data_IF_880235517112
#
_entry.id   IF_880235517112
#
_cell.length_a   1.000
_cell.length_b   1.000
_cell.length_c   1.000
_cell.angle_alpha   90.00
_cell.angle_beta   90.00
_cell.angle_gamma   90.00
#
_symmetry.space_group_name_H-M   'P 1'
#
loop_
_entity.id
_entity.type
_entity.pdbx_description
1 polymer ?
#
# COMPACT_ATOMS: atom_id res chain seq x y z
N UNK A 1 0.19 -13.47 5.73
CA UNK A 1 1.68 -13.74 6.80
C UNK A 1 1.75 -12.37 7.63
N UNK A 2 2.14 -11.45 6.87
CA UNK A 2 2.66 -9.77 7.33
C UNK A 2 1.28 -9.73 7.99
N UNK A 3 0.44 -9.79 7.34
CA UNK A 3 -1.42 -8.94 8.35
C UNK A 3 -1.28 -9.72 9.71
N UNK A 4 -1.16 -10.77 9.58
CA UNK A 4 -1.68 -11.73 10.66
C UNK A 4 -0.61 -11.45 11.53
N UNK A 5 0.67 -11.38 11.43
CA UNK A 5 1.47 -11.33 12.84
C UNK A 5 1.57 -9.66 13.05
N UNK A 6 1.33 -8.35 12.29
CA UNK A 6 1.03 -7.08 12.98
C UNK A 6 -0.39 -6.50 12.29
N UNK A 7 -1.33 -6.87 12.85
CA UNK A 7 -2.66 -6.67 12.57
C UNK A 7 -2.62 -5.28 12.72
N UNK A 8 -2.25 -4.51 13.67
CA UNK A 8 -2.36 -2.98 14.61
C UNK A 8 -1.60 -2.24 13.85
N UNK A 9 -0.78 -2.02 13.00
CA UNK A 9 0.74 -1.86 12.64
C UNK A 9 0.56 -2.06 11.28
N UNK A 10 0.81 -2.71 10.05
CA UNK A 10 0.36 -3.04 8.99
C UNK A 10 -1.05 -3.06 8.17
N UNK A 11 -1.32 -2.04 7.67
CA UNK A 11 -2.50 -1.40 6.52
C UNK A 11 -2.95 -2.47 6.24
N UNK A 12 -2.37 -3.29 5.82
CA UNK A 12 -2.75 -4.68 4.73
C UNK A 12 -3.08 -4.24 3.22
N UNK A 13 -3.07 -5.31 2.45
CA UNK A 13 -2.86 -5.32 0.89
C UNK A 13 -4.40 -4.42 0.60
N UNK A 14 -5.47 -4.67 1.47
CA UNK A 14 -6.88 -3.65 1.21
C UNK A 14 -6.98 -1.99 1.37
N UNK A 15 -6.12 -2.21 2.33
CA UNK A 15 -6.19 -0.93 2.77
C UNK A 15 -5.38 -0.04 1.95
N UNK A 16 -3.73 -0.92 1.67
CA UNK A 16 -3.08 -0.02 0.45
C UNK A 16 -3.49 -0.18 -0.88
N UNK A 17 -4.28 -0.75 -1.14
CA UNK A 17 -4.57 -0.64 -2.37
C UNK A 17 -5.70 0.90 -2.14
N UNK A 18 -6.61 0.75 -1.54
CA UNK A 18 -7.16 1.96 -1.21
C UNK A 18 -6.92 3.59 -1.29
N UNK A 19 -5.48 3.31 -0.46
CA UNK A 19 -4.69 4.42 -0.03
C UNK A 19 -4.02 5.03 -1.95
N UNK A 20 -4.03 3.66 -2.48
CA UNK A 20 -3.19 3.75 -3.74
C UNK A 20 -4.25 4.65 -4.57
N UNK A 21 -5.42 4.20 -4.49
CA UNK A 21 -6.58 5.13 -5.38
C UNK A 21 -6.45 6.57 -4.89
N UNK A 22 -6.22 7.11 -3.66
CA UNK A 22 -6.60 7.88 -3.49
C UNK A 22 -4.95 9.46 -4.39
N UNK A 23 -3.90 8.15 -4.01
CA UNK A 23 -2.16 8.47 -4.44
C UNK A 23 -2.41 9.32 -5.67
N UNK A 24 -2.73 8.20 -6.46
CA UNK A 24 -2.53 8.15 -7.89
C UNK A 24 -3.76 9.07 -9.06
N UNK A 25 -4.86 9.43 -7.27
CA UNK A 25 -5.89 10.50 -8.50
C UNK A 25 -5.68 11.44 -8.52
N UNK A 26 -5.73 12.21 -9.93
CA UNK A 26 -5.49 13.35 -10.48
C UNK A 26 -6.02 14.54 -9.67
N UNK A 27 -7.36 14.52 -8.74
CA UNK A 27 -8.16 15.10 -8.27
C UNK A 27 -7.58 15.13 -6.45
N UNK A 28 -7.24 14.37 -6.22
CA UNK A 28 -6.55 14.56 -4.80
C UNK A 28 -5.47 15.33 -4.56
N UNK A 29 -5.06 16.46 -3.52
CA UNK A 29 -4.57 17.26 -3.92
C UNK A 29 -3.91 17.32 -2.19
N UNK A 30 -3.83 15.83 -1.26
CA UNK A 30 -3.38 15.56 -0.27
C UNK A 30 -2.23 14.55 -0.71
N UNK A 31 -1.69 14.22 -1.53
CA UNK A 31 -1.16 13.20 -2.14
C UNK A 31 0.60 13.10 -1.22
N UNK A 32 1.00 13.88 -0.70
CA UNK A 32 1.90 14.41 0.14
C UNK A 32 1.78 13.76 1.36
N UNK A 33 0.38 14.53 2.60
CA UNK A 33 0.00 14.19 3.72
C UNK A 33 0.17 12.39 3.82
N UNK A 34 -0.44 11.87 2.41
CA UNK A 34 -1.08 10.64 2.53
C UNK A 34 0.47 9.92 2.46
N UNK A 35 1.61 10.37 1.65
CA UNK A 35 2.80 9.38 1.71
C UNK A 35 3.07 9.58 3.13
N UNK A 36 3.58 11.06 3.53
CA UNK A 36 4.02 11.12 4.96
C UNK A 36 3.15 9.84 6.18
N UNK A 37 2.01 9.56 5.83
CA UNK A 37 1.23 9.23 6.86
C UNK A 37 1.40 7.15 6.53
N UNK A 38 2.25 7.11 4.94
CA UNK A 38 2.58 5.66 4.98
C UNK A 38 4.03 5.61 4.89
N UNK A 39 4.83 6.79 5.93
CA UNK A 39 6.52 6.51 5.29
C UNK A 39 6.57 6.27 7.22
N UNK A 40 6.30 4.61 6.98
CA UNK A 40 6.39 4.15 8.25
C UNK A 40 7.29 3.04 8.55
N UNK A 41 7.85 2.30 9.03
CA UNK A 41 8.48 0.77 8.81
C UNK A 41 7.55 -0.02 8.66
N UNK A 42 6.26 -0.37 9.84
CA UNK A 42 5.45 -1.07 9.47
C UNK A 42 4.44 -1.23 8.83
N UNK A 43 3.67 0.15 8.46
CA UNK A 43 2.34 0.85 7.80
C UNK A 43 2.44 -0.09 6.13
N UNK A 44 3.40 0.39 5.30
CA UNK A 44 3.42 0.01 4.05
C UNK A 44 5.17 -1.19 3.87
N UNK A 45 5.78 -1.14 4.61
CA UNK A 45 7.09 -1.71 4.63
C UNK A 45 6.96 -2.94 4.80
N UNK A 46 5.89 -3.59 5.17
CA UNK A 46 5.85 -5.08 5.87
C UNK A 46 5.10 -6.36 4.66
N UNK A 47 5.13 -4.91 3.54
CA UNK A 47 4.32 -6.33 2.63
C UNK A 47 5.97 -6.47 1.64
N UNK A 48 6.01 -8.07 1.85
CA UNK A 48 7.28 -8.84 1.32
C UNK A 48 6.82 -9.42 0.22
N UNK A 49 5.92 -8.99 -0.62
CA UNK A 49 5.89 -9.83 -2.03
C UNK A 49 5.41 -10.83 -1.72
N UNK A 50 4.49 -11.52 -0.68
CA UNK A 50 4.08 -12.74 -0.84
C UNK A 50 2.58 -12.89 -1.79
N UNK A 51 2.47 -12.15 -2.69
CA UNK A 51 1.67 -12.52 -3.36
C UNK A 51 0.28 -12.91 -3.36
N UNK A 52 0.13 -13.70 -1.96
CA UNK A 52 -1.44 -14.22 -1.81
C UNK A 52 -2.34 -13.41 -2.00
N UNK A 53 -2.27 -11.80 -1.37
CA UNK A 53 -3.51 -10.78 -1.57
C UNK A 53 -3.59 -10.61 -3.15
N UNK A 54 -3.12 -10.67 -4.33
CA UNK A 54 -3.34 -10.90 -5.63
C UNK A 54 -3.99 -12.18 -6.08
N UNK A 55 -3.67 -13.48 -5.74
CA UNK A 55 -3.98 -14.72 -5.97
C UNK A 55 -5.58 -14.76 -5.53
N UNK A 56 -6.13 -14.38 -4.46
CA UNK A 56 -7.11 -15.05 -3.36
C UNK A 56 -8.14 -13.48 -3.40
N UNK A 57 -7.91 -12.78 -5.07
CA UNK A 57 -8.71 -11.58 -4.77
C UNK A 57 -10.05 -11.68 -5.55
N UNK A 58 -11.39 -11.91 -5.26
CA UNK A 58 -12.20 -12.27 -5.86
C UNK A 58 -12.91 -11.12 -7.06
N UNK A 59 -12.14 -10.34 -7.34
CA UNK A 59 -12.50 -9.13 -8.12
C UNK A 59 -11.40 -9.13 -8.96
N UNK A 60 -10.78 -9.85 -8.94
CA UNK A 60 -9.28 -10.11 -10.29
C UNK A 60 -8.36 -8.86 -9.71
N UNK A 61 -8.21 -8.00 -8.59
CA UNK A 61 -7.38 -7.05 -8.23
C UNK A 61 -6.14 -7.16 -7.94
N UNK A 62 -4.88 -6.41 -7.95
CA UNK A 62 -3.45 -6.62 -7.80
C UNK A 62 -2.93 -5.37 -6.92
N UNK A 63 -3.43 -5.67 -5.09
CA UNK A 63 -2.70 -5.31 -4.45
C UNK A 63 -1.16 -4.64 -4.43
N UNK A 64 -0.69 -6.01 -4.64
CA UNK A 64 0.81 -6.39 -4.54
C UNK A 64 1.18 -5.07 -5.78
N UNK A 65 0.53 -4.81 -6.82
CA UNK A 65 1.57 -3.70 -8.09
C UNK A 65 1.19 -2.37 -7.29
N UNK A 66 -0.13 -1.87 -6.91
CA UNK A 66 -0.64 -1.25 -5.96
C UNK A 66 0.75 -0.84 -4.56
N UNK A 67 0.94 -1.60 -4.05
CA UNK A 67 1.93 -1.39 -2.72
C UNK A 67 3.65 -1.15 -3.53
N UNK A 68 3.55 -1.83 -4.58
CA UNK A 68 4.90 -1.27 -5.20
C UNK A 68 4.64 -0.29 -5.97
N UNK A 69 3.73 0.17 -6.42
CA UNK A 69 3.85 2.14 -6.84
C UNK A 69 3.88 3.23 -5.42
N UNK A 70 2.98 2.58 -4.90
CA UNK A 70 3.12 3.62 -3.62
C UNK A 70 5.04 3.73 -2.74
N UNK A 71 5.52 2.24 -2.84
CA UNK A 71 7.22 2.26 -2.34
C UNK A 71 8.05 3.04 -3.10
N UNK A 72 7.80 3.24 -4.93
CA UNK A 72 8.10 3.94 -6.14
C UNK A 72 8.24 4.96 -5.93
N UNK A 73 6.49 5.69 -5.49
CA UNK A 73 6.61 7.10 -4.94
C UNK A 73 7.13 7.94 -3.95
N UNK A 74 7.22 7.17 -2.92
CA UNK A 74 8.03 7.33 -1.77
C UNK A 74 9.79 7.44 -1.63
N UNK A 75 10.41 6.55 -2.98
CA UNK A 75 11.58 6.37 -3.51
C UNK A 75 12.05 7.53 -4.11
N UNK A 76 11.18 8.12 -5.06
CA UNK A 76 11.13 8.89 -5.92
C UNK A 76 10.93 10.74 -5.33
N UNK A 77 10.69 10.54 -4.14
CA UNK A 77 10.20 12.05 -3.19
C UNK A 77 11.68 12.15 -2.30
N UNK A 78 12.25 11.06 -2.14
CA UNK A 78 13.41 11.40 -1.24
C UNK A 78 14.78 12.01 -2.07
#
# INVERSE_FOLDING_TARGET
PSFWWNPDKFVGPAGLLQAYRFIADSRDEATNERLDNLEDPYRLFRCHSIMNCTDVCPKGLNPNKAIGKIKEMLVRRA
#
